data_IF_838205197788
#
_entry.id   IF_838205197788
#
_cell.length_a   1.000
_cell.length_b   1.000
_cell.length_c   1.000
_cell.angle_alpha   90.00
_cell.angle_beta   90.00
_cell.angle_gamma   90.00
#
_symmetry.space_group_name_H-M   'P 1'
#
loop_
_entity.id
_entity.type
_entity.pdbx_description
1 polymer ?
#
# COMPACT_ATOMS: atom_id res chain seq x y z
N UNK A 1 11.97 -5.71 -42.49
CA UNK A 1 11.71 -4.87 -42.14
C UNK A 1 10.64 -4.59 -41.23
N UNK A 2 9.71 -5.52 -41.10
CA UNK A 2 8.09 -4.68 -40.55
C UNK A 2 7.83 -5.67 -39.31
N UNK A 3 8.32 -6.18 -39.00
CA UNK A 3 8.77 -6.96 -37.45
C UNK A 3 9.29 -6.29 -36.33
N UNK A 4 10.16 -5.38 -36.64
CA UNK A 4 11.49 -5.08 -35.18
C UNK A 4 10.21 -3.79 -34.75
N UNK A 5 9.17 -3.35 -36.03
CA UNK A 5 8.58 -2.20 -35.20
C UNK A 5 7.48 -2.80 -34.49
N UNK A 6 6.80 -3.56 -34.79
CA UNK A 6 5.90 -3.84 -33.55
C UNK A 6 6.63 -4.57 -32.53
N UNK A 7 8.03 -4.65 -31.88
CA UNK A 7 8.65 -5.37 -30.77
C UNK A 7 8.52 -3.90 -29.77
N UNK A 8 9.14 -2.75 -30.97
CA UNK A 8 9.37 -1.60 -30.03
C UNK A 8 8.16 -0.96 -29.60
N UNK A 9 7.07 -0.82 -30.25
CA UNK A 9 5.64 -0.15 -29.91
C UNK A 9 5.34 -0.87 -28.42
N UNK A 10 5.48 -2.21 -28.26
CA UNK A 10 4.91 -3.36 -26.87
C UNK A 10 6.10 -3.37 -26.04
N UNK A 11 7.15 -2.55 -26.22
CA UNK A 11 8.15 -2.14 -25.60
C UNK A 11 8.21 -0.84 -24.56
N UNK A 12 7.58 -0.08 -25.25
CA UNK A 12 6.95 1.65 -25.28
C UNK A 12 5.51 1.27 -24.62
N UNK A 13 4.95 0.25 -24.73
CA UNK A 13 3.62 0.54 -23.83
C UNK A 13 3.93 -0.35 -22.33
N UNK A 14 4.73 -0.99 -22.30
CA UNK A 14 5.49 -1.46 -21.20
C UNK A 14 5.71 -0.22 -19.81
N UNK A 15 6.27 0.36 -20.58
CA UNK A 15 7.58 1.61 -19.63
C UNK A 15 6.47 2.42 -19.29
N UNK A 16 5.50 2.53 -19.35
CA UNK A 16 3.19 3.31 -18.91
C UNK A 16 3.40 3.45 -17.78
N UNK A 17 3.67 2.16 -17.11
CA UNK A 17 2.80 1.23 -15.96
C UNK A 17 3.49 0.82 -14.71
N UNK A 18 4.39 1.44 -14.46
CA UNK A 18 4.79 2.00 -13.06
C UNK A 18 5.34 2.95 -12.48
N UNK A 19 4.75 4.13 -12.76
CA UNK A 19 4.60 5.42 -11.53
C UNK A 19 4.10 5.25 -10.38
N UNK A 20 4.16 4.43 -9.63
CA UNK A 20 3.79 3.72 -8.21
C UNK A 20 4.14 5.21 -7.31
N UNK A 21 3.21 6.18 -7.84
CA UNK A 21 2.94 7.70 -7.18
C UNK A 21 2.45 7.26 -5.75
N UNK A 22 3.78 7.71 -4.70
CA UNK A 22 3.03 7.55 -3.26
C UNK A 22 2.56 8.88 -3.42
N UNK A 23 1.40 8.77 -2.20
CA UNK A 23 0.52 10.05 -2.00
C UNK A 23 1.54 10.04 -0.51
N UNK A 24 2.21 11.44 -0.61
CA UNK A 24 2.64 12.40 0.50
C UNK A 24 1.54 13.03 1.06
N UNK A 25 1.01 12.44 2.62
CA UNK A 25 0.08 13.11 3.32
C UNK A 25 0.31 14.16 3.46
N UNK A 26 -0.05 15.29 3.13
CA UNK A 26 0.19 17.02 3.87
C UNK A 26 -0.56 16.61 5.28
N UNK A 27 -0.26 16.88 6.30
CA UNK A 27 -0.68 17.31 8.09
C UNK A 27 -1.60 18.29 7.67
N UNK A 28 -2.96 16.83 8.01
CA UNK A 28 -4.24 17.11 8.12
C UNK A 28 -4.59 16.20 9.35
N UNK A 29 -6.34 16.50 9.48
CA UNK A 29 -7.16 15.66 10.38
C UNK A 29 -6.61 14.45 10.49
N UNK A 30 -6.82 13.06 11.55
CA UNK A 30 -6.17 12.15 11.79
C UNK A 30 -8.23 11.75 11.01
N UNK A 31 -8.81 12.22 10.97
CA UNK A 31 -10.00 12.11 10.61
C UNK A 31 -10.32 11.91 8.68
N UNK A 32 -9.66 13.44 8.45
CA UNK A 32 -9.50 13.69 6.98
C UNK A 32 -8.64 12.14 6.05
N UNK A 33 -7.28 12.04 6.95
CA UNK A 33 -6.64 11.07 6.58
C UNK A 33 -7.49 9.63 6.89
N UNK A 34 -8.16 9.68 7.65
CA UNK A 34 -8.96 8.18 7.62
C UNK A 34 -10.22 8.02 6.55
N UNK A 35 -10.76 9.26 6.25
CA UNK A 35 -11.45 9.85 5.17
C UNK A 35 -11.25 8.97 3.67
N UNK A 36 -9.99 9.43 3.51
CA UNK A 36 -8.80 9.23 2.22
C UNK A 36 -8.31 8.31 2.08
N UNK A 37 -7.84 7.49 3.20
CA UNK A 37 -7.34 5.87 3.22
C UNK A 37 -8.68 4.88 3.02
N UNK A 38 -9.96 5.36 3.45
CA UNK A 38 -10.92 4.39 3.11
C UNK A 38 -11.24 5.09 1.46
N UNK A 39 -11.34 5.73 1.15
CA UNK A 39 -11.36 5.94 -0.26
C UNK A 39 -10.99 5.23 -1.10
N UNK A 40 -9.49 5.15 -0.86
CA UNK A 40 -8.43 4.65 -1.48
C UNK A 40 -8.36 3.04 -1.45
N UNK A 41 -8.81 2.51 -0.25
CA UNK A 41 -9.36 1.24 -0.13
C UNK A 41 -10.43 0.52 -0.76
N UNK A 42 -11.26 1.37 -0.55
CA UNK A 42 -12.50 1.37 -1.69
C UNK A 42 -12.65 1.37 -3.32
N UNK A 43 -12.13 2.68 -3.94
CA UNK A 43 -11.56 2.31 -5.08
C UNK A 43 -11.12 1.42 -5.93
N UNK A 44 -10.03 1.46 -5.01
CA UNK A 44 -9.02 -0.01 -5.64
C UNK A 44 -9.26 -1.88 -5.12
N UNK A 45 -10.65 -1.64 -4.47
CA UNK A 45 -10.76 -3.16 -3.88
C UNK A 45 -9.67 -4.03 -3.18
N UNK A 46 -9.13 -3.24 -2.29
CA UNK A 46 -8.14 -3.16 -0.92
C UNK A 46 -8.69 -4.28 0.25
N UNK A 47 -8.00 -5.45 -0.32
CA UNK A 47 -8.52 -6.32 0.87
C UNK A 47 -7.51 -6.98 1.94
N UNK A 48 -5.85 -5.59 1.82
CA UNK A 48 -5.20 -5.99 2.68
C UNK A 48 -3.94 -5.00 2.77
N UNK A 49 -3.94 -4.48 4.46
CA UNK A 49 -3.17 -2.78 4.30
C UNK A 49 -1.85 -3.59 5.02
N UNK A 50 -0.52 -2.91 4.88
CA UNK A 50 0.36 -3.52 5.57
C UNK A 50 1.03 -2.18 5.75
N UNK A 51 1.38 -2.26 7.14
CA UNK A 51 2.21 -1.11 7.98
C UNK A 51 3.82 -1.89 8.29
N UNK A 52 4.00 -0.13 8.40
CA UNK A 52 5.94 -0.26 8.83
C UNK A 52 6.51 1.26 8.97
N UNK A 53 7.28 1.09 10.09
CA UNK A 53 8.31 2.32 10.47
C UNK A 53 9.45 2.02 9.76
N UNK A 54 9.96 3.55 9.64
CA UNK A 54 11.80 3.31 9.26
C UNK A 54 12.62 2.63 9.99
N UNK A 55 11.96 1.91 11.66
CA UNK A 55 12.95 1.43 12.76
C UNK A 55 12.50 0.15 12.50
N UNK A 56 11.58 -0.45 11.72
CA UNK A 56 10.64 -1.66 11.65
C UNK A 56 10.79 -2.20 10.27
N UNK A 57 11.16 -1.29 9.40
CA UNK A 57 11.63 -1.79 7.79
C UNK A 57 10.19 -2.49 7.02
N UNK A 58 10.23 -2.14 5.81
CA UNK A 58 8.71 -3.32 5.10
C UNK A 58 9.48 -4.78 5.26
N UNK A 59 8.08 -5.48 5.94
CA UNK A 59 7.94 -6.86 6.37
C UNK A 59 8.36 -7.72 5.19
N UNK A 60 9.46 -8.36 4.93
CA UNK A 60 9.81 -9.80 3.88
C UNK A 60 9.52 -10.95 4.24
N UNK A 61 8.56 -11.13 5.25
CA UNK A 61 8.05 -12.23 5.41
C UNK A 61 6.15 -12.32 5.56
N UNK A 62 5.41 -12.12 4.88
CA UNK A 62 3.94 -11.91 4.96
C UNK A 62 3.32 -12.72 4.81
N UNK A 63 2.94 -13.28 5.72
CA UNK A 63 1.47 -14.40 6.51
C UNK A 63 0.62 -14.15 5.43
N UNK A 64 -0.15 -15.39 5.13
CA UNK A 64 -1.58 -15.09 4.10
C UNK A 64 -2.35 -14.35 4.71
N UNK A 65 -2.57 -14.39 6.21
CA UNK A 65 -3.51 -13.83 7.08
C UNK A 65 -3.06 -11.99 7.35
N UNK A 66 -1.64 -12.06 6.98
CA UNK A 66 -1.46 -10.51 7.81
C UNK A 66 -2.07 -9.51 6.97
N UNK A 67 -2.53 -8.71 7.57
CA UNK A 67 -2.90 -7.34 7.33
C UNK A 67 -4.52 -7.52 6.01
N UNK A 68 -5.13 -8.82 5.85
CA UNK A 68 -6.39 -9.19 5.77
C UNK A 68 -6.90 -8.59 6.57
N UNK A 69 -7.32 -8.58 7.76
CA UNK A 69 -8.43 -7.47 9.27
C UNK A 69 -7.79 -6.70 9.38
N UNK A 70 -9.22 -5.47 9.53
CA UNK A 70 -8.41 -4.26 10.03
C UNK A 70 -9.12 -3.34 10.23
N UNK A 71 -8.93 -2.14 11.11
CA UNK A 71 -9.82 -0.96 11.50
C UNK A 71 -9.44 -0.19 11.88
N UNK A 72 -10.35 1.51 12.04
CA UNK A 72 -10.07 2.64 12.08
C UNK A 72 -10.22 3.03 13.14
N UNK A 73 -9.73 3.72 14.21
CA UNK A 73 -10.55 4.16 15.60
C UNK A 73 -10.00 5.27 16.12
N UNK A 74 -10.31 6.63 16.06
CA UNK A 74 -9.89 7.56 17.19
C UNK A 74 -8.45 8.36 16.58
N UNK A 75 -8.30 8.09 15.27
CA UNK A 75 -7.30 8.41 14.43
C UNK A 75 -6.21 7.13 14.23
N UNK A 76 -6.14 6.20 14.79
CA UNK A 76 -5.34 5.42 14.13
C UNK A 76 -5.72 4.14 13.64
N UNK A 77 -5.10 3.30 13.34
CA UNK A 77 -5.07 1.81 12.48
C UNK A 77 -4.86 1.13 12.86
N UNK A 78 -5.71 -0.42 13.69
CA UNK A 78 -5.08 -1.64 14.10
C UNK A 78 -5.42 -2.34 12.73
N UNK A 79 -4.48 -3.24 12.34
CA UNK A 79 -3.67 -4.25 11.31
C UNK A 79 -4.18 -5.53 11.88
N UNK A 80 -4.12 -6.97 11.78
CA UNK A 80 -4.07 -7.73 12.34
C UNK A 80 -2.88 -8.55 11.89
N UNK A 81 -2.27 -9.43 12.49
CA UNK A 81 -1.14 -9.95 13.10
C UNK A 81 0.07 -8.66 12.45
N UNK A 82 -0.22 -7.84 13.49
CA UNK A 82 0.95 -6.71 13.48
C UNK A 82 0.65 -6.18 14.72
N UNK A 83 1.52 -6.58 15.57
CA UNK A 83 1.18 -5.89 16.91
C UNK A 83 1.30 -5.00 17.65
N UNK A 84 1.00 -4.02 16.75
CA UNK A 84 1.22 -2.34 17.33
C UNK A 84 -0.31 -2.00 16.24
N UNK A 85 -0.31 -0.75 17.04
CA UNK A 85 -2.03 0.43 16.53
C UNK A 85 -0.72 1.51 15.76
N UNK A 86 -1.28 1.81 14.99
CA UNK A 86 -0.80 2.71 14.25
C UNK A 86 -1.57 4.22 14.25
N UNK A 87 -0.56 5.53 14.42
CA UNK A 87 -1.43 7.15 14.43
C UNK A 87 -1.27 7.58 13.18
N UNK A 88 -2.32 7.47 12.28
CA UNK A 88 -2.50 8.34 11.58
C UNK A 88 -1.68 9.81 11.30
N UNK A 89 -1.91 10.33 12.49
CA UNK A 89 -0.94 11.50 12.38
C UNK A 89 0.64 11.73 11.94
N UNK A 90 0.92 10.51 11.99
CA UNK A 90 2.54 9.96 11.63
C UNK A 90 2.77 9.23 10.27
N UNK A 91 1.58 9.16 9.50
CA UNK A 91 1.24 8.68 8.31
C UNK A 91 2.18 9.70 7.28
N UNK A 92 3.37 9.03 6.94
CA UNK A 92 4.42 9.87 5.80
C UNK A 92 3.99 9.98 4.22
N UNK A 93 3.35 8.24 3.85
CA UNK A 93 2.73 8.53 2.51
C UNK A 93 2.30 6.89 2.33
N UNK A 94 1.53 6.81 1.26
CA UNK A 94 1.08 5.86 1.34
C UNK A 94 0.72 5.08 -0.25
N UNK A 95 0.99 3.90 -0.38
CA UNK A 95 1.29 3.37 -1.63
C UNK A 95 -0.17 2.19 -1.87
N UNK A 96 -0.46 1.85 -3.00
CA UNK A 96 -1.63 1.12 -3.61
C UNK A 96 -0.71 0.14 -4.22
N UNK A 97 -0.33 -1.37 -4.11
CA UNK A 97 1.10 -2.21 -4.65
C UNK A 97 1.04 -3.37 -4.49
N UNK A 98 0.99 -4.62 -5.20
CA UNK A 98 1.16 -5.84 -5.17
C UNK A 98 2.44 -6.14 -4.15
N UNK A 99 1.98 -6.93 -2.94
CA UNK A 99 3.66 -7.69 -2.08
C UNK A 99 3.02 -9.31 -2.34
N UNK A 100 4.49 -9.63 -2.68
CA UNK A 100 4.66 -11.25 -2.49
C UNK A 100 4.24 -11.68 -1.22
N UNK A 101 3.78 -12.53 -0.93
CA UNK A 101 3.03 -13.35 0.42
C UNK A 101 3.59 -14.83 0.37
N UNK A 102 3.85 -16.00 1.40
CA UNK A 102 4.53 -16.79 1.76
C UNK A 102 4.05 -17.66 0.92
N UNK A 103 2.34 -17.78 0.73
CA UNK A 103 1.69 -18.78 -0.15
C UNK A 103 1.82 -18.33 -1.66
N UNK A 104 3.20 -17.83 -2.22
CA UNK A 104 3.20 -17.57 -3.48
C UNK A 104 2.58 -16.33 -4.05
N UNK A 105 1.61 -15.82 -3.74
CA UNK A 105 0.25 -15.07 -4.10
C UNK A 105 1.07 -13.86 -3.79
N UNK A 106 0.26 -12.78 -5.13
CA UNK A 106 0.47 -11.20 -5.23
C UNK A 106 -0.63 -10.20 -5.13
N UNK A 107 -1.47 -10.70 -4.33
CA UNK A 107 -2.22 -9.16 -4.11
C UNK A 107 -2.23 -7.93 -3.78
N UNK A 108 -3.18 -7.40 -4.27
CA UNK A 108 -3.02 -5.65 -3.99
C UNK A 108 -3.23 -5.22 -2.99
N UNK A 109 -1.97 -4.97 -2.00
CA UNK A 109 -2.43 -4.52 -0.78
C UNK A 109 -2.20 -2.80 -1.03
N UNK A 110 -3.06 -2.11 0.26
CA UNK A 110 -2.47 -0.70 0.42
C UNK A 110 -0.86 -0.96 1.81
N UNK A 111 -0.28 -0.24 1.24
CA UNK A 111 1.09 0.03 2.26
C UNK A 111 0.96 1.44 2.53
N UNK A 112 1.00 1.34 4.22
CA UNK A 112 1.27 2.41 5.34
C UNK A 112 2.61 2.96 5.39
N UNK A 113 3.27 3.71 5.39
CA UNK A 113 4.56 3.92 6.07
C UNK A 113 4.40 5.09 7.21
N UNK A 114 4.81 4.56 8.22
CA UNK A 114 4.98 5.77 9.57
C UNK A 114 5.92 6.22 9.91
N UNK A 115 6.07 8.25 9.82
CA UNK A 115 7.20 8.28 10.65
C UNK A 115 6.84 6.99 12.40
N UNK A 116 8.42 8.11 12.98
CA UNK A 116 8.72 7.42 13.84
C UNK A 116 8.66 8.52 14.65
#
# INVERSE_FOLDING_TARGET
MKQIKFLFILFLLFLSFSCTKQTIVQQTSADEITIELQKVIKNNNINRIIAWTDNGGFPTNISPTSGTTWSFSNGFISIQDQLQTFNLLYLDYYNVAKVMVNDGTNPVALILHFKN
#
